data_IF_882341600312
#
_entry.id   IF_882341600312
#
_cell.length_a   1.000
_cell.length_b   1.000
_cell.length_c   1.000
_cell.angle_alpha   90.00
_cell.angle_beta   90.00
_cell.angle_gamma   90.00
#
_symmetry.space_group_name_H-M   'P 1'
#
loop_
_entity.id
_entity.type
_entity.pdbx_description
1 polymer ?
#
# COMPACT_ATOMS: atom_id res chain seq x y z
N UNK A 1 10.71 -6.61 -8.65
CA UNK A 1 10.57 -6.09 -6.57
C UNK A 1 8.99 -6.19 -6.55
N UNK A 2 8.79 -6.57 -5.14
CA UNK A 2 7.46 -6.22 -4.95
C UNK A 2 7.42 -5.07 -4.30
N UNK A 3 8.52 -4.31 -3.50
CA UNK A 3 7.94 -2.41 -3.50
C UNK A 3 7.84 -1.98 -4.67
N UNK A 4 8.38 -2.12 -5.50
CA UNK A 4 8.23 -1.10 -7.09
C UNK A 4 7.22 -1.69 -7.70
N UNK A 5 6.16 -2.80 -7.63
CA UNK A 5 4.94 -2.72 -7.93
C UNK A 5 3.57 -2.17 -6.75
N UNK A 6 4.32 -2.59 -5.57
CA UNK A 6 3.61 -1.53 -4.97
C UNK A 6 3.34 -0.10 -4.90
N UNK A 7 4.67 0.54 -5.12
CA UNK A 7 5.02 1.84 -5.28
C UNK A 7 4.22 2.70 -6.64
N UNK A 8 4.08 1.75 -8.22
CA UNK A 8 3.39 1.86 -9.24
C UNK A 8 1.95 2.05 -8.33
N UNK A 9 1.36 1.16 -7.80
CA UNK A 9 -0.07 1.14 -7.56
C UNK A 9 -0.24 2.26 -7.16
N UNK A 10 0.36 2.53 -5.79
CA UNK A 10 0.53 3.78 -5.22
C UNK A 10 0.43 5.34 -5.58
N UNK A 11 1.23 5.63 -6.38
CA UNK A 11 1.34 6.55 -7.23
C UNK A 11 -0.18 6.33 -8.06
N UNK A 12 -0.23 5.22 -8.56
CA UNK A 12 -1.67 5.38 -9.35
C UNK A 12 -2.85 5.94 -8.61
N UNK A 13 -2.60 4.88 -7.56
CA UNK A 13 -4.27 5.06 -6.73
C UNK A 13 -4.02 6.54 -6.32
N UNK A 14 -3.33 6.57 -5.67
CA UNK A 14 -3.46 8.19 -4.82
C UNK A 14 -3.13 9.41 -5.58
N UNK A 15 -2.43 9.27 -6.81
CA UNK A 15 -2.02 10.34 -7.45
C UNK A 15 -1.04 11.01 -6.65
N UNK A 16 0.17 10.45 -6.32
CA UNK A 16 1.15 10.98 -5.87
C UNK A 16 2.67 10.74 -6.75
N UNK A 17 3.30 12.01 -6.04
CA UNK A 17 5.15 11.66 -6.62
C UNK A 17 5.75 10.39 -6.48
N UNK A 18 6.16 9.43 -7.23
CA UNK A 18 7.03 8.53 -7.06
C UNK A 18 7.70 8.57 -5.89
N UNK A 19 8.16 9.68 -5.86
CA UNK A 19 9.50 10.62 -4.72
C UNK A 19 9.01 10.49 -3.47
N UNK A 20 7.83 10.68 -2.85
CA UNK A 20 6.96 10.02 -1.95
C UNK A 20 6.82 9.42 -1.33
N UNK A 21 7.15 7.90 -2.44
CA UNK A 21 6.71 6.82 -1.88
C UNK A 21 8.05 5.61 -1.59
N UNK A 22 8.39 5.68 -0.61
CA UNK A 22 9.21 4.81 -0.10
C UNK A 22 8.86 4.04 1.48
N UNK A 23 9.74 3.10 1.96
CA UNK A 23 9.21 2.49 2.94
C UNK A 23 8.77 2.94 4.04
N UNK A 24 10.00 3.80 4.61
CA UNK A 24 8.95 4.99 5.62
C UNK A 24 8.15 5.50 5.43
N UNK A 25 7.62 6.11 4.29
CA UNK A 25 6.55 6.77 4.13
C UNK A 25 5.32 6.64 4.89
N UNK A 26 4.61 7.42 5.66
CA UNK A 26 3.07 6.67 6.05
C UNK A 26 2.17 7.05 4.73
N UNK A 27 1.06 6.16 5.01
CA UNK A 27 0.50 5.94 3.84
C UNK A 27 -0.50 7.71 4.32
N UNK A 28 -1.15 7.07 5.20
CA UNK A 28 -2.15 8.82 5.81
C UNK A 28 -1.69 10.06 5.99
N UNK A 29 -0.10 10.19 6.63
CA UNK A 29 0.39 11.50 6.98
C UNK A 29 1.45 12.16 5.27
N UNK A 30 2.29 11.04 4.93
CA UNK A 30 3.36 11.55 4.25
C UNK A 30 2.33 11.54 2.68
N UNK A 31 1.54 10.20 2.42
CA UNK A 31 1.03 10.33 1.02
C UNK A 31 -0.57 11.00 1.42
N UNK A 32 -1.13 11.36 2.57
CA UNK A 32 -2.11 11.92 2.78
C UNK A 32 -3.76 10.97 2.08
N UNK A 33 -3.30 9.98 2.09
CA UNK A 33 -4.37 9.19 1.90
C UNK A 33 -5.49 8.93 2.92
N UNK A 34 -6.86 9.33 2.84
CA UNK A 34 -8.02 8.83 4.03
C UNK A 34 -7.99 7.23 3.88
N UNK A 35 -9.29 6.97 4.47
CA UNK A 35 -9.65 5.97 4.57
C UNK A 35 -10.23 5.04 4.00
N UNK A 36 -10.88 5.94 2.36
CA UNK A 36 -11.47 5.37 1.56
C UNK A 36 -10.40 5.03 0.33
N UNK A 37 -9.23 5.79 0.42
CA UNK A 37 -8.31 5.35 -0.24
C UNK A 37 -7.82 4.81 0.10
N UNK A 38 -7.21 4.58 1.21
CA UNK A 38 -6.40 3.31 1.81
C UNK A 38 -7.44 1.77 1.79
N UNK A 39 -8.48 1.70 1.68
CA UNK A 39 -9.34 0.59 1.09
C UNK A 39 -9.26 0.44 -0.28
N UNK A 40 -9.38 1.62 -1.06
CA UNK A 40 -9.63 1.16 -2.46
C UNK A 40 -7.58 0.96 -2.81
N UNK A 41 -6.73 1.56 -2.29
CA UNK A 41 -5.43 0.47 -2.44
C UNK A 41 -5.12 -0.56 -1.99
N UNK A 42 -5.89 -1.02 -1.17
CA UNK A 42 -5.79 -2.77 -0.49
C UNK A 42 -6.07 -3.24 -1.67
N UNK A 43 -7.36 -3.06 -2.27
CA UNK A 43 -8.86 -3.72 -3.01
C UNK A 43 -7.49 -3.92 -4.32
N UNK A 44 -6.64 -3.02 -4.33
CA UNK A 44 -5.87 -2.98 -5.78
C UNK A 44 -4.73 -3.77 -5.53
N UNK A 45 -4.42 -3.75 -4.61
CA UNK A 45 -3.17 -4.45 -4.05
C UNK A 45 -3.69 -6.36 -4.06
N UNK A 46 -4.74 -6.67 -3.56
CA UNK A 46 -5.26 -7.69 -3.64
C UNK A 46 -5.34 -8.35 -4.90
N UNK A 47 -5.60 -7.54 -5.91
CA UNK A 47 -5.66 -8.18 -7.41
C UNK A 47 -4.81 -8.14 -8.22
N UNK A 48 -3.64 -7.38 -7.89
CA UNK A 48 -2.52 -7.63 -8.46
C UNK A 48 -1.82 -8.24 -7.88
N UNK A 49 -1.44 -9.16 -6.71
CA UNK A 49 -0.71 -10.00 -6.27
C UNK A 49 -1.09 -11.60 -5.89
N UNK A 50 -2.75 -11.17 -5.97
CA UNK A 50 -3.47 -12.43 -5.74
C UNK A 50 -3.50 -12.73 -4.29
N UNK A 51 -3.72 -11.65 -3.35
CA UNK A 51 -3.75 -12.43 -1.91
C UNK A 51 -4.75 -11.72 -1.70
N UNK A 52 -4.70 -11.89 -0.14
CA UNK A 52 -5.81 -11.41 0.55
C UNK A 52 -5.64 -10.80 1.76
N UNK A 53 -5.73 -9.44 2.01
CA UNK A 53 -5.54 -8.52 3.01
C UNK A 53 -6.91 -8.67 3.75
N UNK A 54 -6.97 -8.70 5.04
CA UNK A 54 -8.48 -8.41 5.87
C UNK A 54 -8.40 -7.15 6.80
N UNK A 55 -9.27 -7.27 6.67
CA UNK A 55 -9.30 -5.58 7.51
C UNK A 55 -8.64 -5.41 9.15
N UNK A 56 -8.03 -6.61 9.60
CA UNK A 56 -7.06 -6.16 10.81
C UNK A 56 -5.76 -6.11 9.87
N UNK A 57 -5.34 -6.11 9.28
CA UNK A 57 -4.23 -6.40 8.12
C UNK A 57 -3.88 -4.86 7.86
N UNK A 58 -5.44 -4.13 7.67
CA UNK A 58 -5.21 -3.37 7.02
C UNK A 58 -5.15 -1.92 9.10
N UNK A 59 -5.86 -2.29 9.26
CA UNK A 59 -5.92 -1.40 10.71
C UNK A 59 -4.02 -1.47 11.15
N UNK A 60 -3.31 -2.42 10.74
CA UNK A 60 -2.17 -2.71 11.17
C UNK A 60 -1.13 -2.24 10.06
N UNK A 61 -1.84 -1.73 8.94
CA UNK A 61 -0.39 -0.87 7.92
C UNK A 61 -0.40 0.66 8.20
N UNK A 62 0.77 1.28 8.38
CA UNK A 62 0.85 2.40 8.72
C UNK A 62 1.74 2.72 7.52
N UNK A 63 2.86 1.99 7.47
CA UNK A 63 3.74 2.67 6.45
C UNK A 63 3.45 1.88 4.83
N UNK A 64 4.32 2.26 3.71
CA UNK A 64 4.42 1.48 2.78
C UNK A 64 5.40 0.02 2.88
N UNK A 65 6.19 0.28 3.50
CA UNK A 65 7.09 -0.80 4.30
C UNK A 65 6.20 -1.65 4.90
N UNK A 66 5.22 -1.45 5.97
CA UNK A 66 4.18 -2.44 6.33
C UNK A 66 3.46 -2.98 5.06
N UNK A 67 2.79 -2.49 4.09
CA UNK A 67 2.27 -3.05 3.05
C UNK A 67 3.02 -3.81 2.12
N UNK A 68 4.74 -3.59 2.03
CA UNK A 68 5.55 -4.72 1.22
C UNK A 68 5.35 -5.94 2.09
N UNK A 69 5.76 -5.92 3.53
CA UNK A 69 6.12 -6.91 4.69
C UNK A 69 4.99 -8.02 4.29
N UNK A 70 3.86 -7.42 4.40
CA UNK A 70 2.62 -8.15 4.64
C UNK A 70 2.68 -9.03 3.33
N UNK A 71 2.80 -8.44 1.81
CA UNK A 71 2.60 -8.84 1.21
C UNK A 71 3.90 -10.29 0.52
N UNK A 72 4.82 -9.58 0.60
CA UNK A 72 5.85 -10.82 0.39
C UNK A 72 5.96 -11.49 1.71
N UNK A 73 4.63 -11.79 2.81
CA UNK A 73 4.93 -12.89 3.87
C UNK A 73 3.95 -13.73 3.46
N UNK A 74 2.56 -13.40 2.26
CA UNK A 74 1.84 -14.08 1.49
C UNK A 74 1.46 -14.00 0.32
N UNK A 75 2.95 -13.85 -0.43
CA UNK A 75 2.93 -14.31 -1.94
C UNK A 75 4.09 -15.61 -2.12
#
# INVERSE_FOLDING_TARGET
MVFDKIKDIIVDQLDVDEDKVTMEASITDDLDADSLDVVDLVMALEDEFNVEIPEEAVENVKTVGDIVKYVEDNI
#
